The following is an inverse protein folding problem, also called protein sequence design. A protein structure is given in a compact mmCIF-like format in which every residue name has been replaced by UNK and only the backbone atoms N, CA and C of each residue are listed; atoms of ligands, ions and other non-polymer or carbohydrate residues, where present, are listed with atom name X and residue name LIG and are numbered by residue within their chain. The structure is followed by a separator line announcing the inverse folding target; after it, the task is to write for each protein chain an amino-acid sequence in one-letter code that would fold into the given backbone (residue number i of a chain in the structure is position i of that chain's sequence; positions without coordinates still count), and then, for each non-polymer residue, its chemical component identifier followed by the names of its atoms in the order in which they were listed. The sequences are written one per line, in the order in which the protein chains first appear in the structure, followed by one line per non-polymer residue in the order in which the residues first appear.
data_IF_203958146061
#
_entry.id   IF_203958146061
#
_cell.length_a   1.000
_cell.length_b   1.000
_cell.length_c   1.000
_cell.angle_alpha   90.00
_cell.angle_beta   90.00
_cell.angle_gamma   90.00
#
_symmetry.space_group_name_H-M   'P 1'
#
loop_
_entity.id
_entity.type
_entity.pdbx_description
1 polymer ?
#
# COMPACT_ATOMS: atom_id res chain seq x y z
N UNK A 1 26.28 -54.89 -2.51
CA UNK A 1 26.50 -53.00 -2.17
C UNK A 1 25.18 -51.97 -2.21
N UNK A 2 25.40 -51.18 -0.96
CA UNK A 2 24.42 -50.71 -0.28
C UNK A 2 24.79 -48.94 -0.91
N UNK A 3 23.96 -48.18 -1.72
CA UNK A 3 23.72 -47.37 -2.19
C UNK A 3 23.20 -46.07 -0.63
N UNK A 4 24.03 -45.53 -0.16
CA UNK A 4 24.24 -44.34 0.52
C UNK A 4 23.31 -43.06 -0.11
N UNK A 5 21.62 -43.00 0.02
CA UNK A 5 21.42 -41.99 -0.86
C UNK A 5 21.79 -40.91 0.44
N UNK A 6 22.79 -39.79 -0.19
CA UNK A 6 22.61 -38.13 0.60
C UNK A 6 21.20 -37.48 1.05
N UNK A 7 20.73 -37.56 1.62
CA UNK A 7 19.79 -36.60 1.69
C UNK A 7 20.11 -35.29 2.61
N UNK A 8 20.31 -34.31 2.38
CA UNK A 8 20.92 -33.05 2.91
C UNK A 8 19.11 -32.69 3.30
N UNK A 9 19.68 -32.98 4.86
CA UNK A 9 18.75 -31.89 5.85
C UNK A 9 18.41 -30.41 5.76
N UNK A 10 18.13 -30.23 4.97
CA UNK A 10 16.86 -29.04 4.59
C UNK A 10 16.43 -28.34 6.00
N UNK A 11 16.99 -28.14 7.02
CA UNK A 11 16.46 -27.49 8.03
C UNK A 11 17.63 -26.29 7.70
N UNK A 12 16.84 -25.42 6.64
CA UNK A 12 16.95 -23.92 6.64
C UNK A 12 16.47 -23.87 7.83
N UNK A 13 17.09 -23.02 8.83
CA UNK A 13 16.56 -21.55 9.96
C UNK A 13 16.67 -20.72 9.26
N UNK A 14 15.36 -20.58 8.19
CA UNK A 14 15.40 -19.24 7.79
C UNK A 14 14.99 -18.02 8.76
N UNK A 15 15.69 -17.13 9.26
CA UNK A 15 15.62 -16.63 10.33
C UNK A 15 14.12 -15.82 10.57
N UNK A 16 12.93 -16.08 11.21
CA UNK A 16 11.89 -15.32 11.52
C UNK A 16 12.37 -14.03 11.38
N UNK A 17 11.99 -13.41 10.20
CA UNK A 17 11.78 -12.18 10.05
C UNK A 17 10.75 -11.64 10.54
N UNK A 18 10.64 -11.13 11.28
CA UNK A 18 9.36 -10.69 12.03
C UNK A 18 8.22 -9.36 11.05
N UNK A 19 7.37 -10.43 9.95
CA UNK A 19 6.88 -9.01 9.59
C UNK A 19 6.73 -7.78 9.90
N UNK A 20 7.64 -6.36 9.97
CA UNK A 20 7.77 -5.51 10.11
C UNK A 20 6.40 -5.12 10.19
N UNK A 21 5.97 -4.30 11.38
CA UNK A 21 4.14 -3.86 11.87
C UNK A 21 4.35 -2.68 10.41
N UNK A 22 3.37 -2.54 9.88
CA UNK A 22 3.08 -1.55 8.58
C UNK A 22 2.98 -0.48 9.53
N UNK A 23 4.31 0.03 9.25
CA UNK A 23 4.07 1.88 9.80
C UNK A 23 3.35 2.79 8.80
N UNK A 24 2.63 3.26 9.19
CA UNK A 24 2.63 4.77 8.20
C UNK A 24 3.77 5.56 7.52
N UNK A 25 3.30 5.93 6.42
CA UNK A 25 4.27 6.22 5.64
C UNK A 25 4.33 8.33 6.50
N UNK A 26 5.22 8.64 6.32
CA UNK A 26 5.44 10.02 6.88
C UNK A 26 4.42 11.37 5.53
N UNK A 27 4.05 11.91 6.26
CA UNK A 27 3.07 12.73 5.15
C UNK A 27 3.86 13.16 3.96
N UNK A 28 5.27 13.32 4.21
CA UNK A 28 5.90 13.71 3.13
C UNK A 28 6.01 12.86 2.35
N UNK A 29 6.33 11.57 2.35
CA UNK A 29 6.28 10.30 1.69
C UNK A 29 5.10 10.13 0.74
N UNK A 30 3.96 10.21 1.26
CA UNK A 30 2.61 10.39 0.82
C UNK A 30 2.36 11.64 -0.47
N UNK A 31 2.61 12.70 0.06
CA UNK A 31 2.79 13.91 -1.03
C UNK A 31 3.97 13.57 -1.84
N UNK A 32 4.82 12.88 -2.06
CA UNK A 32 6.01 12.69 -3.32
C UNK A 32 5.29 11.26 -3.90
N UNK A 33 4.23 10.61 -3.28
CA UNK A 33 3.94 9.53 -4.17
C UNK A 33 2.84 10.30 -4.94
N UNK A 34 1.55 10.84 -4.40
CA UNK A 34 0.92 11.81 -4.75
C UNK A 34 1.14 12.64 -6.48
N UNK A 35 2.49 13.71 -6.00
CA UNK A 35 3.04 14.44 -7.24
C UNK A 35 3.38 13.49 -8.64
N UNK A 36 3.60 12.17 -8.45
CA UNK A 36 3.75 11.33 -9.07
C UNK A 36 2.67 10.52 -10.26
N UNK A 37 1.55 10.62 -9.25
CA UNK A 37 0.45 9.67 -9.70
C UNK A 37 0.04 11.04 -11.04
N UNK A 38 -0.52 9.87 -11.95
CA UNK A 38 -1.14 10.25 -13.36
C UNK A 38 -2.40 10.07 -12.82
N UNK A 39 -3.42 11.34 -13.13
CA UNK A 39 -5.09 10.93 -13.25
C UNK A 39 -5.48 9.33 -13.87
N UNK A 40 -6.34 8.88 -13.08
CA UNK A 40 -6.99 7.65 -13.73
C UNK A 40 -5.80 6.26 -13.22
N UNK A 41 -4.71 6.73 -12.48
CA UNK A 41 -4.06 5.49 -11.92
C UNK A 41 -4.62 4.57 -10.72
N UNK A 42 -4.80 3.47 -11.25
CA UNK A 42 -5.02 2.68 -9.88
C UNK A 42 -4.13 2.71 -8.70
N UNK A 43 -4.83 2.77 -7.14
CA UNK A 43 -4.35 2.71 -6.50
C UNK A 43 -4.70 2.43 -4.90
N UNK A 44 -4.07 1.58 -4.59
CA UNK A 44 -4.15 1.20 -2.94
C UNK A 44 -3.53 2.10 -1.73
N UNK A 45 -5.16 2.32 -0.97
CA UNK A 45 -4.70 3.36 -0.04
C UNK A 45 -5.22 2.60 1.58
N UNK A 46 -4.63 2.90 2.16
CA UNK A 46 -4.77 2.33 3.52
C UNK A 46 -4.77 3.39 4.45
N UNK A 47 -6.22 3.65 5.29
CA UNK A 47 -6.65 4.86 6.23
C UNK A 47 -5.85 4.83 7.71
N UNK A 48 -5.15 5.63 8.80
CA UNK A 48 -4.70 5.51 9.92
C UNK A 48 -5.64 5.11 10.76
N UNK A 49 -7.01 5.13 10.79
CA UNK A 49 -8.13 4.74 11.59
C UNK A 49 -8.50 3.20 11.26
N UNK A 50 -8.15 2.66 9.52
CA UNK A 50 -8.57 1.43 9.28
C UNK A 50 -7.45 0.92 8.42
N UNK A 51 -6.82 0.71 9.69
CA UNK A 51 -5.25 0.15 9.02
C UNK A 51 -5.38 -1.43 8.15
N UNK A 52 -6.34 -2.10 9.10
CA UNK A 52 -6.90 -3.44 8.40
C UNK A 52 -7.11 -3.43 6.78
N UNK A 53 -7.82 -2.13 6.82
CA UNK A 53 -8.62 -2.11 5.19
C UNK A 53 -8.15 -1.50 4.37
N UNK A 54 -8.20 -1.84 3.25
CA UNK A 54 -7.14 -1.70 1.55
C UNK A 54 -8.20 -1.21 1.11
N UNK A 55 -8.11 0.12 0.47
CA UNK A 55 -9.17 0.58 -0.23
C UNK A 55 -8.52 0.86 -1.67
N UNK A 56 -9.25 0.39 -2.92
CA UNK A 56 -8.63 0.16 -4.04
C UNK A 56 -9.77 0.42 -4.98
N UNK A 57 -8.87 1.33 -5.57
CA UNK A 57 -9.90 2.63 -6.59
C UNK A 57 -8.81 3.66 -7.24
N UNK A 58 -9.30 4.25 -8.41
CA UNK A 58 -8.65 4.86 -9.21
C UNK A 58 -8.20 6.71 -8.56
N UNK A 59 -6.95 6.76 -8.52
CA UNK A 59 -6.74 8.34 -8.12
C UNK A 59 -7.26 9.51 -9.48
N UNK A 60 -7.91 10.95 -9.01
CA UNK A 60 -8.38 11.56 -10.28
C UNK A 60 -7.41 12.42 -9.94
N UNK A 61 -7.09 13.24 -8.33
CA UNK A 61 -6.60 14.69 -8.73
C UNK A 61 -5.94 14.53 -6.77
N UNK A 62 -5.21 15.49 -7.07
CA UNK A 62 -4.99 16.00 -5.46
C UNK A 62 -4.57 17.36 -5.41
N UNK A 63 -5.47 17.94 -4.23
CA UNK A 63 -5.51 19.43 -4.40
C UNK A 63 -4.62 19.54 -2.99
N UNK A 64 -3.78 20.45 -3.28
CA UNK A 64 -2.69 21.00 -2.83
C UNK A 64 -2.54 21.91 -2.26
N UNK A 65 -3.77 22.66 -1.95
CA UNK A 65 -4.31 23.84 -1.38
C UNK A 65 -4.63 23.64 0.16
N UNK A 66 -5.80 22.75 -0.12
CA UNK A 66 -6.34 21.76 0.82
C UNK A 66 -5.88 20.81 1.44
N UNK A 67 -4.71 19.91 1.04
CA UNK A 67 -4.08 18.49 0.85
C UNK A 67 -5.32 17.81 0.82
N UNK A 68 -6.29 17.72 0.18
CA UNK A 68 -7.27 16.48 0.26
C UNK A 68 -6.87 15.73 -1.48
N UNK A 69 -7.18 14.52 -1.51
CA UNK A 69 -6.89 13.69 -2.59
C UNK A 69 -8.39 12.94 -3.00
N UNK A 70 -8.84 12.70 -4.53
CA UNK A 70 -9.66 12.72 -5.45
C UNK A 70 -9.45 11.22 -5.51
N UNK A 71 -10.39 10.71 -4.98
CA UNK A 71 -10.56 8.61 -5.11
C UNK A 71 -11.75 8.61 -5.47
N UNK A 72 -11.68 7.57 -6.40
CA UNK A 72 -13.14 6.76 -6.70
C UNK A 72 -12.68 5.40 -6.47
N UNK A 73 -13.57 4.80 -5.97
CA UNK A 73 -13.38 3.34 -5.54
C UNK A 73 -13.66 2.64 -6.52
N UNK A 74 -13.36 1.30 -6.55
CA UNK A 74 -13.69 0.41 -7.75
C UNK A 74 -14.93 -0.01 -7.57
N UNK A 75 -15.66 -0.19 -8.70
CA UNK A 75 -17.45 -0.29 -8.41
C UNK A 75 -18.23 0.59 -8.15
N UNK A 76 -17.51 1.92 -7.85
CA UNK A 76 -18.18 3.07 -7.19
C UNK A 76 -17.96 3.75 -8.25
N UNK A 77 -19.61 4.99 -8.83
CA UNK A 77 -18.86 6.23 -9.42
C UNK A 77 -19.28 6.95 -8.26
N UNK A 78 -18.95 7.03 -7.16
CA UNK A 78 -19.09 8.19 -6.67
C UNK A 78 -17.64 8.38 -6.06
N UNK A 79 -17.11 10.10 -6.09
CA UNK A 79 -15.66 10.18 -5.99
C UNK A 79 -15.69 10.90 -3.93
N UNK A 80 -14.69 10.49 -3.50
CA UNK A 80 -14.44 10.42 -2.19
C UNK A 80 -13.38 11.13 -2.29
N UNK A 81 -13.21 11.96 -1.12
CA UNK A 81 -12.47 12.84 -0.88
C UNK A 81 -11.62 12.59 0.41
N UNK A 82 -10.03 12.84 0.35
CA UNK A 82 -9.53 12.00 1.37
C UNK A 82 -8.44 13.24 1.53
N UNK A 83 -8.53 13.45 3.11
CA UNK A 83 -7.23 14.29 3.78
C UNK A 83 -6.04 13.38 3.92
N UNK A 84 -5.20 13.86 2.98
CA UNK A 84 -3.90 13.35 3.23
C UNK A 84 -3.25 12.93 4.56
N UNK A 85 -3.65 13.93 5.63
CA UNK A 85 -3.33 13.47 7.41
C UNK A 85 -3.81 11.99 7.34
N UNK A 86 -5.03 11.63 7.26
CA UNK A 86 -5.65 10.36 7.30
C UNK A 86 -4.71 9.13 6.45
N UNK A 87 -4.03 9.32 5.62
CA UNK A 87 -3.87 8.10 4.91
C UNK A 87 -2.02 7.53 5.61
N UNK A 88 -2.58 6.16 5.66
CA UNK A 88 -1.45 5.46 6.69
C UNK A 88 -0.62 5.37 5.36
N UNK A 89 -1.03 4.59 4.02
CA UNK A 89 -0.04 4.31 3.45
C UNK A 89 -0.80 4.67 1.61
N UNK A 90 0.12 4.93 1.01
CA UNK A 90 -0.74 5.25 -0.70
C UNK A 90 0.32 4.06 -1.47
N UNK A 91 0.16 3.28 -2.30
CA UNK A 91 0.88 2.40 -3.37
C UNK A 91 -0.09 2.66 -4.70
N UNK A 92 0.78 2.15 -6.09
CA UNK A 92 0.05 1.93 -7.25
C UNK A 92 -0.25 0.92 -7.15
N UNK A 93 -1.62 0.92 -7.61
CA UNK A 93 -2.57 -0.90 -7.87
C UNK A 93 -1.80 -1.56 -8.80
N UNK A 94 -1.85 -2.93 -8.70
CA UNK A 94 -1.03 -4.05 -10.13
C UNK A 94 -2.17 -4.27 -10.19
#
# INVERSE_FOLDING_TARGET
MSSRRFKPDNDYDVPYIPRRKARCYDEKKVVHILVDLTMGAPVEITLKDSKEVQHNGYYLQFDRKNRTIHFQPFGESEVQEIDVGDICTIRYGS
#
